data_IF_711969742213
#
_entry.id   IF_711969742213
#
_cell.length_a   1.000
_cell.length_b   1.000
_cell.length_c   1.000
_cell.angle_alpha   90.00
_cell.angle_beta   90.00
_cell.angle_gamma   90.00
#
_symmetry.space_group_name_H-M   'P 1'
#
loop_
_entity.id
_entity.type
_entity.pdbx_description
1 polymer ?
#
# COMPACT_ATOMS: atom_id res chain seq x y z
N UNK A 1 3.82 -3.75 3.05
CA UNK A 1 3.08 -4.97 3.77
C UNK A 1 1.28 -4.46 3.56
N UNK A 2 1.00 -3.34 5.04
CA UNK A 2 -0.27 -3.01 5.53
C UNK A 2 -0.65 -1.94 4.10
N UNK A 3 -0.18 -1.22 3.28
CA UNK A 3 -1.14 -0.66 1.56
C UNK A 3 -0.91 -1.85 1.01
N UNK A 4 -0.25 -3.07 1.04
CA UNK A 4 -0.50 -4.17 -0.21
C UNK A 4 -1.75 -5.33 0.65
N UNK A 5 -1.94 -5.39 1.94
CA UNK A 5 -3.35 -5.64 2.85
C UNK A 5 -4.70 -5.51 2.47
N UNK A 6 -4.83 -3.59 1.93
CA UNK A 6 -6.08 -2.90 2.24
C UNK A 6 -6.29 -2.70 0.66
N UNK A 7 -4.92 -2.74 -0.45
CA UNK A 7 -5.60 -2.27 -2.00
C UNK A 7 -6.07 -3.43 -2.58
N UNK A 8 -5.73 -4.67 -2.30
CA UNK A 8 -5.96 -6.25 -2.76
C UNK A 8 -7.37 -6.16 -2.82
N UNK A 9 -7.80 -6.40 -1.23
CA UNK A 9 -9.35 -6.39 -1.18
C UNK A 9 -10.13 -4.90 -1.35
N UNK A 10 -9.18 -3.94 -1.37
CA UNK A 10 -10.28 -2.97 -2.13
C UNK A 10 -10.60 -3.21 -3.60
N UNK A 11 -10.00 -3.21 -4.09
CA UNK A 11 -10.05 -3.74 -5.91
C UNK A 11 -10.87 -4.96 -6.36
N UNK A 12 -10.49 -5.54 -5.29
CA UNK A 12 -11.34 -7.24 -5.07
C UNK A 12 -12.70 -6.66 -5.12
N UNK A 13 -13.27 -5.90 -3.74
CA UNK A 13 -14.87 -4.88 -3.46
C UNK A 13 -15.06 -4.71 -4.50
N UNK A 14 -14.09 -3.60 -5.40
CA UNK A 14 -14.48 -2.67 -6.49
C UNK A 14 -14.75 -4.02 -7.97
N UNK A 15 -14.33 -4.52 -7.64
CA UNK A 15 -14.44 -5.39 -8.65
C UNK A 15 -15.77 -6.52 -8.95
N UNK A 16 -15.80 -6.59 -7.19
CA UNK A 16 -17.34 -7.43 -7.36
C UNK A 16 -18.47 -6.18 -7.10
N UNK A 17 -18.93 -5.02 -6.87
CA UNK A 17 -19.32 -3.80 -7.20
C UNK A 17 -19.72 -3.72 -8.72
N UNK A 18 -18.78 -3.78 -9.77
CA UNK A 18 -18.72 -3.48 -10.46
C UNK A 18 -19.70 -4.68 -11.49
N UNK A 19 -19.46 -5.57 -10.73
CA UNK A 19 -19.95 -6.97 -11.49
C UNK A 19 -21.61 -6.84 -10.94
N UNK A 20 -21.59 -6.82 -9.97
CA UNK A 20 -23.05 -6.24 -9.15
C UNK A 20 -23.35 -5.43 -9.93
N UNK A 21 -22.95 -4.24 -10.01
CA UNK A 21 -23.58 -3.26 -10.89
C UNK A 21 -24.05 -3.46 -12.50
N UNK A 22 -23.48 -4.14 -12.75
CA UNK A 22 -23.46 -4.53 -14.07
C UNK A 22 -24.95 -5.85 -14.15
N UNK A 23 -24.54 -6.47 -12.94
CA UNK A 23 -25.95 -7.44 -12.80
C UNK A 23 -26.96 -6.92 -12.77
N UNK A 24 -27.22 -5.65 -11.84
CA UNK A 24 -28.39 -5.03 -11.42
C UNK A 24 -28.66 -3.78 -12.55
N UNK A 25 -28.14 -3.89 -13.62
CA UNK A 25 -29.02 -3.28 -15.16
C UNK A 25 -29.79 -3.71 -15.11
N UNK A 26 -30.39 -3.60 -14.64
CA UNK A 26 -32.29 -4.55 -14.57
C UNK A 26 -33.23 -4.50 -16.09
N UNK A 27 -33.30 -5.52 -16.86
CA UNK A 27 -34.49 -5.34 -17.31
C UNK A 27 -35.75 -5.64 -16.57
N UNK A 28 -35.76 -5.58 -15.54
CA UNK A 28 -37.09 -5.56 -14.47
C UNK A 28 -37.62 -4.50 -14.56
N UNK A 29 -36.87 -3.12 -14.55
CA UNK A 29 -37.51 -1.62 -14.77
C UNK A 29 -38.54 -1.60 -15.94
N UNK A 30 -38.45 -2.67 -17.18
CA UNK A 30 -39.01 -2.55 -18.50
C UNK A 30 -40.66 -3.83 -18.59
N UNK A 31 -40.56 -4.59 -16.97
CA UNK A 31 -41.67 -5.33 -16.46
C UNK A 31 -42.69 -4.75 -16.28
N UNK A 32 -42.28 -4.02 -14.46
CA UNK A 32 -43.14 -3.03 -13.74
C UNK A 32 -43.74 -1.86 -14.35
N UNK A 33 -45.01 -1.61 -15.03
CA UNK A 33 -45.87 -0.36 -15.43
C UNK A 33 -45.78 0.54 -14.35
N UNK A 34 -44.98 1.35 -13.46
CA UNK A 34 -44.69 2.31 -12.53
C UNK A 34 -46.18 3.17 -12.93
N UNK A 35 -47.01 3.48 -11.61
CA UNK A 35 -48.03 4.34 -11.77
C UNK A 35 -47.08 5.70 -11.66
N UNK A 36 -47.64 6.75 -12.24
CA UNK A 36 -46.95 8.11 -12.11
C UNK A 36 -47.37 8.46 -10.89
N UNK A 37 -46.29 9.35 -10.14
CA UNK A 37 -46.46 9.86 -9.00
C UNK A 37 -48.13 11.00 -9.04
N UNK A 38 -48.61 11.27 -10.22
CA UNK A 38 -49.41 12.26 -10.18
C UNK A 38 -51.17 10.98 -9.99
N UNK A 39 -50.78 9.64 -10.45
CA UNK A 39 -51.64 8.74 -10.14
C UNK A 39 -52.09 8.52 -8.45
N UNK A 40 -51.03 8.52 -7.72
CA UNK A 40 -50.55 8.39 -6.71
C UNK A 40 -51.30 8.88 -5.77
N UNK A 41 -50.69 10.41 -6.28
CA UNK A 41 -51.44 11.60 -6.09
C UNK A 41 -53.40 11.77 -5.52
N UNK A 42 -53.95 11.36 -6.91
CA UNK A 42 -54.98 11.26 -7.15
C UNK A 42 -55.74 10.35 -6.04
N UNK A 43 -55.17 8.59 -5.85
CA UNK A 43 -55.32 8.11 -5.11
C UNK A 43 -55.64 8.19 -3.40
N UNK A 44 -54.67 9.26 -3.46
CA UNK A 44 -54.26 9.47 -1.97
C UNK A 44 -55.55 10.66 -1.51
N UNK A 45 -55.80 11.82 -3.02
CA UNK A 45 -56.81 13.05 -3.01
C UNK A 45 -58.23 12.16 -2.71
N UNK A 46 -58.50 11.11 -2.65
CA UNK A 46 -59.74 10.52 -3.10
C UNK A 46 -60.06 10.84 -1.56
N UNK A 47 -61.23 11.72 -1.55
CA UNK A 47 -62.36 12.16 -0.34
C UNK A 47 -62.98 10.55 0.24
N UNK A 48 -62.20 10.21 1.24
CA UNK A 48 -63.20 9.20 2.67
C UNK A 48 -64.45 9.05 2.04
N UNK A 49 -65.59 8.09 1.48
CA UNK A 49 -66.87 8.52 2.19
C UNK A 49 -67.27 8.72 3.44
N UNK A 50 -68.33 9.65 3.74
CA UNK A 50 -68.17 9.92 5.23
C UNK A 50 -69.21 8.74 5.48
N UNK A 51 -68.71 8.11 6.79
CA UNK A 51 -69.53 6.76 7.23
C UNK A 51 -70.55 7.46 8.01
N UNK A 52 -71.84 7.80 7.50
CA UNK A 52 -72.93 8.04 8.61
C UNK A 52 -73.04 7.27 10.00
N UNK A 53 -72.70 8.04 11.11
CA UNK A 53 -72.98 6.66 12.36
C UNK A 53 -74.39 7.08 12.58
N UNK A 54 -74.97 5.45 12.39
CA UNK A 54 -76.02 5.06 12.49
C UNK A 54 -75.81 3.57 13.91
N UNK A 55 -76.32 3.83 14.80
CA UNK A 55 -76.57 2.66 15.87
C UNK A 55 -76.35 1.17 15.63
N UNK A 56 -75.37 0.87 16.95
CA UNK A 56 -75.57 -0.52 17.56
C UNK A 56 -75.17 -1.44 17.10
N UNK A 57 -74.14 -2.32 17.56
CA UNK A 57 -74.04 -2.54 18.72
C UNK A 57 -72.44 -3.01 19.00
N UNK A 58 -72.34 -2.65 20.87
CA UNK A 58 -70.65 -2.98 20.86
C UNK A 58 -70.95 -4.51 21.06
N UNK A 59 -69.30 -4.99 20.13
CA UNK A 59 -69.41 -6.39 19.76
C UNK A 59 -68.64 -6.45 21.28
N UNK A 60 -69.27 -7.57 22.01
CA UNK A 60 -68.10 -7.85 23.11
C UNK A 60 -66.96 -8.43 22.67
N UNK A 61 -65.74 -8.23 24.05
CA UNK A 61 -64.44 -9.06 23.67
C UNK A 61 -64.50 -10.03 23.52
N UNK A 62 -65.51 -11.05 23.68
CA UNK A 62 -65.78 -12.59 24.33
C UNK A 62 -66.08 -12.91 22.41
N UNK A 63 -67.02 -11.98 21.81
CA UNK A 63 -67.48 -12.35 20.33
C UNK A 63 -65.81 -12.15 19.29
N UNK A 64 -64.83 -11.02 19.52
CA UNK A 64 -64.07 -10.95 19.05
C UNK A 64 -62.88 -12.22 19.72
N UNK A 65 -63.23 -12.10 20.94
CA UNK A 65 -62.11 -13.76 20.44
C UNK A 65 -62.49 -14.77 20.37
N UNK A 66 -64.23 -15.42 20.46
CA UNK A 66 -64.79 -15.99 19.70
C UNK A 66 -64.12 -16.45 17.95
N UNK A 67 -64.10 -15.15 17.26
CA UNK A 67 -63.98 -14.86 15.97
C UNK A 67 -62.70 -14.91 15.89
N UNK A 68 -61.42 -14.42 16.40
CA UNK A 68 -60.25 -14.95 16.64
C UNK A 68 -59.75 -16.10 16.98
N UNK A 69 -60.75 -16.52 17.52
CA UNK A 69 -60.38 -18.60 17.82
C UNK A 69 -60.84 -19.21 16.45
N UNK A 70 -61.98 -18.68 16.10
CA UNK A 70 -62.58 -19.13 14.64
C UNK A 70 -61.69 -19.29 13.52
N UNK A 71 -60.80 -18.22 13.80
CA UNK A 71 -59.60 -18.00 12.77
C UNK A 71 -58.37 -18.76 12.52
N UNK A 72 -57.90 -18.64 14.18
CA UNK A 72 -56.89 -19.43 14.43
C UNK A 72 -57.23 -21.12 14.38
N UNK A 73 -58.37 -21.42 14.67
CA UNK A 73 -58.63 -23.18 14.82
C UNK A 73 -58.81 -22.95 13.04
N UNK A 74 -58.44 -22.89 11.78
CA UNK A 74 -58.68 -23.08 10.58
C UNK A 74 -59.97 -23.00 10.52
N UNK A 75 -60.78 -22.07 9.99
CA UNK A 75 -62.07 -22.34 9.34
C UNK A 75 -61.61 -24.02 8.21
N UNK A 76 -62.55 -24.70 8.45
CA UNK A 76 -62.08 -26.29 7.96
C UNK A 76 -62.00 -26.75 6.71
N UNK A 77 -61.31 -25.64 5.57
CA UNK A 77 -61.19 -25.48 4.96
C UNK A 77 -59.63 -25.26 4.73
N UNK A 78 -59.09 -26.49 4.44
CA UNK A 78 -57.55 -26.71 4.10
C UNK A 78 -57.56 -26.30 2.55
N UNK A 79 -57.17 -24.92 2.24
CA UNK A 79 -56.70 -24.58 1.19
C UNK A 79 -55.90 -25.29 0.17
N UNK A 80 -56.56 -26.75 -0.24
CA UNK A 80 -56.06 -27.21 -1.06
C UNK A 80 -55.35 -26.42 -2.14
N UNK A 81 -53.95 -26.39 -2.00
CA UNK A 81 -53.37 -25.53 -2.94
C UNK A 81 -53.76 -25.88 -4.52
N UNK A 82 -54.39 -25.63 -4.76
CA UNK A 82 -55.13 -25.58 -6.77
C UNK A 82 -53.75 -26.56 -7.06
N UNK A 83 -53.16 -27.57 -7.04
CA UNK A 83 -52.36 -28.06 -8.00
C UNK A 83 -52.55 -27.84 -9.48
N UNK A 84 -51.74 -26.50 -10.15
CA UNK A 84 -51.94 -26.33 -10.94
C UNK A 84 -51.54 -27.25 -11.89
N UNK A 85 -52.13 -27.36 -13.14
CA UNK A 85 -52.18 -28.52 -14.10
C UNK A 85 -50.58 -27.98 -14.66
N UNK A 86 -49.49 -29.35 -14.74
CA UNK A 86 -48.36 -28.91 -15.34
C UNK A 86 -48.34 -28.23 -16.45
N UNK A 87 -48.37 -27.24 -16.55
CA UNK A 87 -48.19 -26.37 -18.30
C UNK A 87 -47.50 -27.10 -19.21
N UNK A 88 -48.17 -27.26 -20.35
CA UNK A 88 -47.33 -28.01 -20.88
C UNK A 88 -46.15 -27.32 -21.75
N UNK A 89 -44.75 -27.93 -21.64
CA UNK A 89 -43.79 -26.93 -22.26
C UNK A 89 -43.52 -26.28 -24.01
N UNK A 90 -43.57 -24.86 -23.73
CA UNK A 90 -43.49 -24.77 -24.96
C UNK A 90 -42.10 -24.72 -25.22
N UNK A 91 -41.71 -24.89 -26.63
CA UNK A 91 -40.63 -24.71 -27.09
C UNK A 91 -39.78 -23.11 -27.37
N UNK A 92 -39.02 -22.50 -26.21
CA UNK A 92 -38.60 -21.29 -26.47
C UNK A 92 -38.80 -20.92 -28.18
N UNK A 93 -38.71 -19.61 -28.68
CA UNK A 93 -38.99 -19.08 -29.24
C UNK A 93 -37.07 -19.02 -30.20
N UNK A 94 -36.96 -20.00 -31.63
CA UNK A 94 -35.96 -19.81 -31.65
C UNK A 94 -34.69 -19.20 -32.01
N UNK A 95 -35.76 -17.57 -32.64
CA UNK A 95 -34.98 -16.58 -32.63
C UNK A 95 -34.15 -15.91 -31.05
N UNK A 96 -35.46 -15.82 -29.97
CA UNK A 96 -34.54 -15.58 -28.58
C UNK A 96 -33.60 -16.84 -28.26
N UNK A 97 -33.52 -18.16 -28.73
CA UNK A 97 -32.39 -18.44 -28.53
C UNK A 97 -31.31 -18.24 -29.28
N UNK A 98 -31.35 -18.11 -30.31
CA UNK A 98 -29.94 -17.29 -31.12
C UNK A 98 -29.28 -16.27 -30.83
N UNK A 99 -30.48 -15.50 -30.08
CA UNK A 99 -29.74 -14.19 -29.80
C UNK A 99 -29.39 -14.32 -28.38
N UNK A 100 -29.64 -15.23 -27.57
CA UNK A 100 -29.33 -15.52 -26.45
C UNK A 100 -28.13 -16.16 -26.44
N UNK A 101 -27.62 -17.46 -27.31
CA UNK A 101 -26.57 -17.67 -27.59
C UNK A 101 -25.68 -17.17 -27.86
N UNK A 102 -26.01 -15.96 -29.29
CA UNK A 102 -25.05 -15.12 -29.48
C UNK A 102 -24.15 -13.84 -28.23
N UNK A 103 -24.95 -13.58 -27.34
CA UNK A 103 -24.81 -13.20 -26.21
C UNK A 103 -24.27 -13.13 -24.86
N UNK A 104 -24.72 -15.06 -25.29
CA UNK A 104 -23.33 -15.85 -24.03
C UNK A 104 -22.24 -15.89 -24.42
N UNK A 105 -21.81 -16.03 -25.76
CA UNK A 105 -20.93 -16.38 -26.37
C UNK A 105 -19.85 -14.87 -26.18
N UNK A 106 -20.31 -14.06 -27.11
CA UNK A 106 -19.90 -12.26 -26.71
C UNK A 106 -19.35 -11.99 -24.98
N UNK A 107 -20.08 -12.25 -24.64
CA UNK A 107 -20.07 -11.73 -23.13
C UNK A 107 -18.79 -13.29 -22.27
N UNK A 108 -18.70 -14.28 -22.66
CA UNK A 108 -17.76 -15.37 -22.35
C UNK A 108 -16.37 -14.97 -23.03
N UNK A 109 -16.37 -14.75 -24.52
CA UNK A 109 -14.88 -14.29 -24.78
C UNK A 109 -14.47 -12.71 -24.37
N UNK A 110 -15.35 -11.92 -24.22
CA UNK A 110 -15.46 -10.69 -23.58
C UNK A 110 -14.16 -11.22 -22.18
N UNK A 111 -15.09 -11.76 -21.33
CA UNK A 111 -15.14 -11.54 -20.07
C UNK A 111 -13.41 -12.40 -19.83
N UNK A 112 -13.39 -13.59 -20.70
CA UNK A 112 -11.52 -14.28 -20.69
C UNK A 112 -10.83 -13.71 -20.71
N UNK A 113 -11.31 -12.21 -22.65
CA UNK A 113 -10.13 -12.09 -22.48
C UNK A 113 -9.76 -10.89 -21.34
N UNK A 114 -10.97 -10.31 -20.65
CA UNK A 114 -10.69 -9.20 -19.88
C UNK A 114 -9.55 -10.16 -18.56
N UNK A 115 -10.52 -11.26 -17.85
CA UNK A 115 -9.93 -11.73 -16.87
C UNK A 115 -7.95 -12.16 -17.54
N UNK A 116 -7.71 -12.55 -18.73
CA UNK A 116 -6.34 -12.68 -19.01
C UNK A 116 -5.73 -11.74 -19.13
N UNK A 117 -5.83 -10.59 -19.76
CA UNK A 117 -5.41 -9.00 -19.74
C UNK A 117 -4.78 -8.73 -18.04
N UNK A 118 -6.05 -8.59 -17.51
CA UNK A 118 -5.84 -8.28 -16.23
C UNK A 118 -5.13 -9.41 -15.26
N UNK A 119 -4.74 -10.27 -15.83
CA UNK A 119 -3.81 -11.36 -15.19
C UNK A 119 -2.49 -11.16 -15.43
N UNK A 120 -2.18 -10.72 -16.37
CA UNK A 120 -1.08 -10.40 -17.55
C UNK A 120 -0.59 -8.72 -16.84
N UNK A 121 -1.58 -8.18 -16.96
CA UNK A 121 -0.91 -6.76 -15.93
C UNK A 121 -0.87 -6.94 -14.34
N UNK A 122 -1.44 -7.74 -13.75
CA UNK A 122 -1.19 -7.62 -12.38
C UNK A 122 0.37 -8.73 -12.37
N UNK A 123 0.90 -9.66 -13.63
CA UNK A 123 1.99 -10.32 -13.21
C UNK A 123 2.90 -9.07 -13.80
N UNK A 124 2.96 -8.00 -14.52
CA UNK A 124 3.82 -7.11 -15.21
C UNK A 124 4.15 -6.16 -13.84
N UNK A 125 3.49 -5.83 -12.99
CA UNK A 125 2.90 -4.95 -11.99
C UNK A 125 3.50 -5.64 -10.92
N UNK A 126 3.30 -7.19 -10.76
CA UNK A 126 4.16 -7.78 -9.80
C UNK A 126 5.50 -8.14 -9.68
N UNK A 127 5.74 -8.03 -11.12
CA UNK A 127 7.24 -8.27 -11.56
C UNK A 127 8.14 -6.64 -11.20
N UNK A 128 7.55 -5.59 -11.52
CA UNK A 128 8.20 -4.36 -11.63
C UNK A 128 7.66 -3.88 -9.96
N UNK A 129 7.32 -4.42 -8.92
CA UNK A 129 7.10 -4.23 -7.53
C UNK A 129 8.03 -5.31 -7.01
N UNK A 130 8.12 -6.65 -7.38
CA UNK A 130 8.26 -7.74 -6.27
C UNK A 130 9.60 -8.37 -6.44
N UNK A 131 11.13 -7.49 -6.89
CA UNK A 131 12.22 -7.33 -7.03
C UNK A 131 12.98 -7.43 -5.66
N UNK A 132 12.08 -8.03 -4.15
CA UNK A 132 12.24 -8.01 -2.72
C UNK A 132 12.87 -9.71 -2.87
N UNK A 133 13.31 -10.51 -3.93
CA UNK A 133 13.88 -11.82 -3.56
C UNK A 133 15.55 -11.31 -2.45
N UNK A 134 15.11 -12.00 -1.83
CA UNK A 134 16.72 -11.80 -0.48
C UNK A 134 17.86 -11.59 -1.05
N UNK A 135 18.77 -10.60 -0.68
CA UNK A 135 20.34 -10.14 -0.61
C UNK A 135 20.62 -8.61 -1.35
N UNK A 136 19.79 -8.16 -1.76
CA UNK A 136 19.94 -7.13 -2.33
C UNK A 136 19.90 -5.58 -1.74
N UNK A 137 19.93 -4.65 -2.25
CA UNK A 137 19.61 -3.52 -1.54
C UNK A 137 18.20 -3.61 -1.49
N UNK A 138 17.95 -2.74 -0.27
CA UNK A 138 16.32 -3.02 0.72
C UNK A 138 16.05 -4.27 1.22
N UNK A 139 17.17 -4.70 1.72
CA UNK A 139 17.54 -6.00 2.85
C UNK A 139 18.48 -5.56 3.70
N UNK A 140 18.54 -6.60 4.67
CA UNK A 140 19.81 -7.00 5.51
C UNK A 140 21.14 -7.41 4.55
N UNK A 141 22.29 -6.76 4.85
CA UNK A 141 23.33 -7.03 4.21
C UNK A 141 24.18 -7.41 5.11
N UNK A 142 25.22 -8.63 5.40
CA UNK A 142 25.99 -9.01 5.88
C UNK A 142 27.80 -8.68 4.98
N UNK A 143 28.25 -7.55 5.66
CA UNK A 143 29.33 -7.01 4.85
C UNK A 143 30.65 -7.94 5.56
N UNK A 144 30.62 -8.47 6.36
CA UNK A 144 31.94 -9.34 6.99
C UNK A 144 32.30 -9.24 7.95
N UNK A 145 33.16 -9.92 8.24
CA UNK A 145 33.98 -9.69 9.78
C UNK A 145 34.48 -8.28 10.44
N UNK A 146 34.69 -7.25 11.56
CA UNK A 146 34.48 -6.28 11.76
C UNK A 146 36.69 -5.84 11.72
N UNK A 147 36.85 -6.86 11.64
CA UNK A 147 38.36 -6.72 11.71
C UNK A 147 39.18 -6.54 10.37
N UNK A 148 38.41 -7.68 9.69
CA UNK A 148 38.60 -7.61 8.36
C UNK A 148 38.12 -6.27 7.21
N UNK A 149 36.97 -5.94 7.49
CA UNK A 149 36.55 -5.23 6.54
C UNK A 149 37.61 -3.37 6.97
N UNK A 150 38.16 -3.60 8.68
CA UNK A 150 38.70 -2.19 9.19
C UNK A 150 40.24 -2.49 8.28
N UNK A 151 41.03 -3.86 8.32
CA UNK A 151 42.24 -4.09 7.50
C UNK A 151 41.38 -2.79 6.05
N UNK A 152 40.32 -3.76 5.31
CA UNK A 152 40.49 -3.08 4.02
C UNK A 152 40.19 -1.70 3.72
N UNK A 153 39.78 -0.99 4.74
CA UNK A 153 39.34 0.28 5.28
C UNK A 153 40.83 1.32 5.35
N UNK A 154 41.73 0.68 5.94
CA UNK A 154 42.85 1.04 5.82
C UNK A 154 44.21 0.86 4.59
N UNK A 155 43.37 -0.41 4.20
CA UNK A 155 44.14 -0.38 2.61
C UNK A 155 43.59 0.57 1.34
N UNK A 156 42.57 0.56 1.92
CA UNK A 156 41.70 1.71 0.73
C UNK A 156 42.14 3.24 1.15
N UNK A 157 43.02 3.69 2.20
CA UNK A 157 43.11 4.97 2.68
C UNK A 157 42.00 5.40 3.62
N UNK A 158 41.18 4.91 4.44
CA UNK A 158 40.10 5.25 5.10
C UNK A 158 38.66 5.25 4.44
N UNK A 159 38.25 4.34 3.33
CA UNK A 159 36.93 4.24 2.39
C UNK A 159 37.21 3.24 1.94
N UNK A 160 35.80 2.17 2.14
CA UNK A 160 35.71 0.94 1.44
C UNK A 160 34.46 1.24 0.77
N UNK A 161 34.54 0.69 0.05
CA UNK A 161 33.04 0.67 -1.03
C UNK A 161 32.33 -0.61 -0.82
N UNK A 162 31.22 -0.92 -0.89
CA UNK A 162 30.31 -2.00 -0.78
C UNK A 162 29.11 -2.12 -1.47
N UNK A 163 29.40 -2.49 -3.21
CA UNK A 163 28.08 -2.15 -4.44
C UNK A 163 27.08 -3.23 -4.06
N UNK A 164 26.88 -3.60 -3.24
CA UNK A 164 25.67 -4.15 -2.80
C UNK A 164 24.80 -3.69 -2.45
N UNK A 165 25.37 -2.94 -1.14
CA UNK A 165 24.43 -1.72 0.07
C UNK A 165 24.43 -0.35 -1.00
N UNK A 166 25.28 0.23 -2.23
CA UNK A 166 25.45 1.05 -2.54
C UNK A 166 25.94 2.06 -1.77
N UNK A 167 26.87 1.56 -0.64
CA UNK A 167 27.43 1.83 0.71
C UNK A 167 28.76 2.33 0.37
N UNK A 168 29.20 3.35 1.44
CA UNK A 168 30.30 3.77 1.88
C UNK A 168 30.59 3.55 3.85
N UNK A 169 31.62 2.48 3.71
CA UNK A 169 32.31 2.22 4.95
C UNK A 169 33.24 2.45 5.39
N UNK A 170 33.80 3.49 6.71
CA UNK A 170 34.61 4.30 7.66
C UNK A 170 34.38 3.99 8.61
N UNK A 171 35.97 4.27 8.82
CA UNK A 171 36.08 4.01 10.76
C UNK A 171 36.05 5.33 11.34
N UNK A 172 34.59 4.85 12.62
CA UNK A 172 34.39 5.71 13.36
C UNK A 172 35.21 5.67 14.52
N UNK A 173 35.79 6.85 15.38
CA UNK A 173 37.05 7.33 16.18
C UNK A 173 36.24 6.60 17.57
N UNK A 174 36.57 5.91 18.16
CA UNK A 174 36.18 5.23 19.83
C UNK A 174 36.19 6.26 20.31
N UNK A 175 36.73 7.38 20.38
CA UNK A 175 37.14 8.19 21.28
C UNK A 175 35.46 9.13 20.74
N UNK A 176 35.34 9.56 20.25
CA UNK A 176 33.92 10.46 19.32
C UNK A 176 32.37 9.47 19.82
N UNK A 177 32.67 8.11 20.55
CA UNK A 177 31.61 7.53 20.76
C UNK A 177 30.06 8.62 21.25
N UNK A 178 30.82 8.73 22.58
CA UNK A 178 30.07 9.37 23.60
C UNK A 178 29.60 10.85 22.80
N UNK A 179 29.97 11.33 21.56
CA UNK A 179 29.51 12.76 21.02
C UNK A 179 28.31 11.98 20.22
N UNK A 180 28.35 11.23 19.52
CA UNK A 180 27.96 10.09 18.81
C UNK A 180 26.44 9.98 19.57
N UNK A 181 26.62 9.46 20.88
CA UNK A 181 24.90 9.28 21.98
C UNK A 181 24.58 10.65 22.09
N UNK A 182 25.16 11.44 21.46
CA UNK A 182 24.31 12.85 22.00
C UNK A 182 23.24 13.17 20.86
N UNK A 183 23.78 12.91 19.37
CA UNK A 183 23.72 13.10 18.07
C UNK A 183 23.45 12.03 16.97
N UNK A 184 23.10 11.22 17.19
CA UNK A 184 22.99 9.58 16.11
C UNK A 184 21.30 8.98 17.34
N UNK A 185 21.01 8.22 16.40
CA UNK A 185 20.13 6.96 16.53
C UNK A 185 20.91 6.09 17.21
N UNK A 186 19.59 5.21 17.74
CA UNK A 186 20.17 3.87 17.89
C UNK A 186 20.82 2.84 17.18
N UNK A 187 19.77 3.10 16.19
CA UNK A 187 20.38 2.20 15.27
C UNK A 187 21.52 2.53 14.77
N UNK A 188 21.96 3.84 14.30
CA UNK A 188 23.49 4.01 13.72
C UNK A 188 24.50 4.18 14.82
N UNK A 189 24.33 3.98 16.22
CA UNK A 189 25.33 3.69 17.16
C UNK A 189 25.77 2.11 17.45
N UNK A 190 25.14 1.28 16.98
CA UNK A 190 25.30 -0.28 16.77
C UNK A 190 26.74 -0.26 16.13
N UNK A 191 26.73 0.65 15.00
CA UNK A 191 28.18 0.43 14.20
C UNK A 191 28.94 1.55 14.78
N UNK A 192 28.45 2.50 15.19
CA UNK A 192 30.06 3.04 15.54
C UNK A 192 30.30 3.00 16.92
N UNK A 193 29.80 2.18 17.55
CA UNK A 193 30.49 1.70 19.21
C UNK A 193 31.16 0.33 18.87
N UNK A 194 31.21 -0.07 17.54
CA UNK A 194 32.29 -1.12 16.58
C UNK A 194 32.70 -0.50 16.51
N UNK A 195 33.03 0.94 15.78
CA UNK A 195 34.37 1.81 14.88
C UNK A 195 33.92 1.72 14.09
N UNK A 196 32.83 1.52 13.20
CA UNK A 196 32.09 1.64 11.58
C UNK A 196 31.14 2.13 11.57
N UNK A 197 31.21 3.01 10.55
CA UNK A 197 29.85 3.79 10.23
C UNK A 197 29.70 3.52 8.68
N UNK A 198 28.14 3.14 7.87
CA UNK A 198 28.11 2.74 6.85
C UNK A 198 26.84 4.01 6.76
N UNK A 199 27.47 4.62 5.14
CA UNK A 199 26.95 5.72 4.88
C UNK A 199 26.59 5.60 3.24
N UNK A 200 25.31 5.94 3.00
CA UNK A 200 24.61 5.78 1.90
C UNK A 200 25.16 7.10 1.08
N UNK A 201 25.24 6.23 -0.42
CA UNK A 201 26.39 7.11 -1.00
C UNK A 201 25.78 8.04 -2.41
N UNK A 202 24.60 8.54 -1.94
CA UNK A 202 23.39 8.88 -2.53
C UNK A 202 23.60 10.19 -1.80
N UNK A 203 23.99 12.05 -2.53
CA UNK A 203 23.51 12.83 -1.74
C UNK A 203 22.58 13.75 -1.58
N UNK A 204 22.30 14.11 0.03
CA UNK A 204 21.23 14.58 0.40
C UNK A 204 20.75 15.48 -0.23
N UNK A 205 21.20 16.31 -1.36
CA UNK A 205 20.75 17.43 -2.24
C UNK A 205 19.57 17.05 -2.97
N UNK A 206 20.39 16.52 -4.31
CA UNK A 206 19.68 16.05 -5.12
C UNK A 206 20.06 14.62 -5.91
N UNK A 207 20.62 13.41 -5.04
CA UNK A 207 20.66 12.41 -5.19
C UNK A 207 21.58 11.79 -5.96
N UNK A 208 22.90 12.70 -6.54
CA UNK A 208 23.78 12.10 -7.06
C UNK A 208 24.79 11.16 -6.51
N UNK A 209 25.37 10.53 -6.91
CA UNK A 209 26.22 9.64 -6.37
C UNK A 209 27.46 10.45 -5.71
N UNK A 210 28.10 10.23 -4.31
CA UNK A 210 29.08 10.97 -3.66
C UNK A 210 30.27 10.44 -3.45
N UNK A 211 31.41 10.73 -4.71
CA UNK A 211 33.16 10.15 -4.47
C UNK A 211 33.57 10.08 -3.19
N UNK A 212 34.38 9.96 -3.00
CA UNK A 212 35.36 10.14 -1.98
C UNK A 212 36.58 10.83 -2.69
N UNK A 213 37.54 11.17 -1.71
CA UNK A 213 38.34 12.69 -1.58
C UNK A 213 39.44 12.18 -1.00
N UNK A 214 40.67 11.32 -1.57
CA UNK A 214 41.93 10.66 -0.76
C UNK A 214 42.58 11.81 -0.60
N UNK A 215 42.96 13.02 -0.68
CA UNK A 215 43.31 14.09 -0.42
C UNK A 215 42.90 14.83 1.29
N UNK A 216 41.62 15.40 1.08
CA UNK A 216 40.98 15.74 2.19
C UNK A 216 40.55 15.00 3.04
N UNK A 217 40.40 13.99 2.25
CA UNK A 217 39.54 12.30 3.31
C UNK A 217 38.44 12.89 3.86
N UNK A 218 37.58 13.73 2.66
CA UNK A 218 36.19 13.46 3.14
C UNK A 218 35.62 13.30 1.66
N UNK A 219 34.18 13.49 1.69
CA UNK A 219 33.14 13.03 0.59
C UNK A 219 32.55 14.37 0.06
N UNK A 220 33.12 14.33 -1.09
CA UNK A 220 32.89 15.49 -2.40
C UNK A 220 31.92 15.47 -3.44
N UNK A 221 30.70 15.98 -3.51
CA UNK A 221 29.88 15.72 -4.44
C UNK A 221 30.03 16.63 -5.46
N UNK A 222 30.88 16.21 -6.85
CA UNK A 222 31.06 16.78 -8.21
C UNK A 222 29.96 17.83 -9.07
N UNK A 223 28.38 17.46 -8.40
CA UNK A 223 27.19 17.67 -9.41
C UNK A 223 26.94 19.17 -8.57
N UNK A 224 27.19 20.00 -7.33
CA UNK A 224 27.00 21.06 -6.91
C UNK A 224 27.68 21.40 -5.63
N UNK A 225 29.34 20.67 -5.40
CA UNK A 225 29.59 21.06 -4.62
C UNK A 225 30.16 21.33 -2.58
N UNK A 226 28.47 19.89 -2.63
CA UNK A 226 28.60 19.72 -1.07
C UNK A 226 29.56 18.51 -0.60
N UNK A 227 30.17 18.55 0.42
CA UNK A 227 30.81 18.59 1.13
C UNK A 227 30.69 17.24 2.61
N UNK A 228 31.23 16.71 2.62
CA UNK A 228 30.83 15.61 4.08
C UNK A 228 32.73 15.09 4.95
N UNK A 229 32.67 14.99 5.84
CA UNK A 229 33.44 14.56 6.45
C UNK A 229 33.96 13.15 6.55
N UNK A 230 34.83 12.26 7.01
CA UNK A 230 34.59 10.77 6.71
C UNK A 230 33.44 10.01 7.47
N UNK A 231 32.99 10.84 7.85
CA UNK A 231 31.54 10.06 8.58
C UNK A 231 30.34 10.44 8.54
N UNK A 232 30.36 11.46 7.14
CA UNK A 232 29.23 11.84 6.40
C UNK A 232 28.60 12.98 7.37
N UNK A 233 29.14 13.62 7.84
CA UNK A 233 28.63 14.86 8.55
C UNK A 233 28.69 16.10 7.42
N UNK A 234 27.88 16.97 7.43
CA UNK A 234 28.04 18.24 6.78
C UNK A 234 28.98 19.19 6.48
N UNK A 235 30.15 19.94 5.99
CA UNK A 235 30.83 20.53 6.36
C UNK A 235 30.91 21.68 5.03
N UNK A 236 30.19 21.56 3.88
CA UNK A 236 29.87 22.82 3.19
C UNK A 236 28.95 22.21 1.81
N UNK A 237 28.43 23.37 0.91
CA UNK A 237 27.84 23.29 -0.44
C UNK A 237 26.20 23.05 0.18
N UNK A 238 25.72 22.80 -0.90
CA UNK A 238 23.86 23.47 -0.91
C UNK A 238 23.51 22.28 -0.46
N UNK A 239 23.69 20.94 0.35
CA UNK A 239 22.91 19.89 0.91
C UNK A 239 22.35 20.33 2.43
N UNK A 240 20.88 20.28 2.43
CA UNK A 240 20.22 20.22 3.75
C UNK A 240 20.83 20.13 5.05
N UNK A 241 21.99 18.57 4.83
CA UNK A 241 21.85 17.81 5.92
C UNK A 241 23.55 17.04 5.47
N UNK A 242 24.08 16.12 6.88
CA UNK A 242 24.88 15.31 6.25
C UNK A 242 24.42 13.79 5.61
N UNK A 243 25.56 13.50 5.03
CA UNK A 243 25.15 12.17 4.07
C UNK A 243 23.77 11.05 5.12
N UNK A 244 23.08 10.33 4.70
CA UNK A 244 22.04 9.46 4.86
C UNK A 244 23.18 8.11 5.33
N UNK A 245 22.44 7.61 6.53
CA UNK A 245 23.44 6.42 7.02
C UNK A 245 22.65 5.16 6.88
N UNK A 246 22.68 3.76 6.75
CA UNK A 246 22.23 2.65 7.45
C UNK A 246 21.75 1.92 8.41
N UNK A 247 20.82 1.52 8.95
CA UNK A 247 20.88 0.81 10.30
C UNK A 247 21.82 -0.30 10.23
N UNK A 248 22.73 -0.49 11.37
CA UNK A 248 23.72 -1.05 11.55
C UNK A 248 23.32 -2.03 12.89
N UNK A 249 23.66 -3.48 12.38
CA UNK A 249 23.70 -4.14 13.49
C UNK A 249 24.88 -5.14 13.57
N UNK A 250 25.31 -5.07 14.71
CA UNK A 250 26.97 -6.24 15.27
C UNK A 250 26.36 -7.54 15.93
N UNK A 251 26.93 -8.71 15.05
CA UNK A 251 25.99 -10.14 15.73
C UNK A 251 27.44 -10.59 15.69
N UNK A 252 28.07 -11.23 17.22
CA UNK A 252 29.44 -12.70 16.61
C UNK A 252 30.64 -11.75 16.28
N UNK A 253 30.81 -10.57 15.72
CA UNK A 253 31.84 -10.07 15.05
C UNK A 253 31.79 -9.76 13.96
N UNK A 254 30.47 -10.05 13.36
CA UNK A 254 30.28 -9.23 11.87
C UNK A 254 29.28 -8.16 11.40
N UNK A 255 29.43 -7.66 10.79
CA UNK A 255 28.92 -6.21 10.74
C UNK A 255 28.13 -6.60 9.21
N UNK A 256 27.10 -5.90 10.29
CA UNK A 256 25.29 -6.47 9.34
C UNK A 256 24.74 -5.30 9.08
N UNK A 257 24.27 -4.87 7.79
CA UNK A 257 24.28 -3.45 7.47
C UNK A 257 22.58 -3.36 6.86
N UNK A 258 21.40 -3.05 7.24
CA UNK A 258 20.00 -2.59 6.91
C UNK A 258 19.73 -1.99 5.99
N UNK A 259 19.82 -1.76 4.78
CA UNK A 259 19.83 -0.96 3.79
C UNK A 259 18.09 -0.73 3.37
N UNK A 260 17.33 -1.33 3.80
CA UNK A 260 15.91 -1.23 3.77
C UNK A 260 15.48 0.28 4.72
N UNK A 261 16.46 0.53 6.10
CA UNK A 261 15.72 1.22 6.97
C UNK A 261 16.96 2.35 6.59
N UNK A 262 16.69 3.23 5.93
CA UNK A 262 17.57 4.64 5.73
C UNK A 262 17.14 5.73 6.77
N UNK A 263 18.31 6.24 7.53
CA UNK A 263 18.13 7.49 8.04
C UNK A 263 18.80 8.36 7.57
N UNK A 264 18.42 9.47 7.99
CA UNK A 264 18.49 10.55 7.83
C UNK A 264 19.52 11.21 8.29
N UNK A 265 20.58 12.01 7.41
CA UNK A 265 21.72 12.26 8.01
C UNK A 265 21.66 13.36 9.10
N UNK A 266 22.54 13.92 9.69
CA UNK A 266 22.48 14.42 10.89
C UNK A 266 22.47 16.11 10.54
N UNK A 267 21.35 16.98 11.17
CA UNK A 267 21.39 18.32 10.32
C UNK A 267 23.09 19.20 10.67
N UNK A 268 22.94 20.38 10.10
CA UNK A 268 24.22 21.33 9.49
C UNK A 268 24.56 21.38 10.98
N UNK A 269 26.12 21.65 11.20
CA UNK A 269 26.82 22.09 11.97
C UNK A 269 27.55 20.66 13.39
N UNK A 270 26.98 19.45 13.05
CA UNK A 270 27.02 18.32 13.65
C UNK A 270 28.70 17.75 13.43
N UNK A 271 29.39 17.85 14.38
CA UNK A 271 30.54 17.74 14.14
C UNK A 271 31.36 16.49 15.73
N UNK A 272 31.14 15.54 15.56
CA UNK A 272 31.27 14.60 16.63
C UNK A 272 32.73 14.06 16.20
N UNK A 273 33.51 13.99 15.40
CA UNK A 273 34.95 13.54 15.00
C UNK A 273 36.29 14.81 15.85
N UNK A 274 35.75 15.92 15.06
CA UNK A 274 36.46 17.02 15.28
C UNK A 274 37.30 17.20 13.82
N UNK A 275 36.90 16.23 12.94
CA UNK A 275 37.62 16.08 11.71
C UNK A 275 37.29 17.13 10.88
N UNK A 276 38.63 18.16 10.54
CA UNK A 276 38.80 18.84 9.49
C UNK A 276 39.49 18.25 7.89
N UNK A 277 39.47 18.87 6.69
CA UNK A 277 39.91 18.55 5.94
C UNK A 277 41.59 18.49 6.24
N UNK A 278 42.06 17.28 5.92
CA UNK A 278 43.36 16.90 5.95
C UNK A 278 44.36 17.16 4.99
N UNK A 279 43.64 17.54 4.13
CA UNK A 279 44.51 18.29 2.76
C UNK A 279 43.48 19.34 1.87
N UNK A 280 43.72 19.35 0.75
CA UNK A 280 43.55 20.07 -0.65
C UNK A 280 41.78 18.73 -0.67
N UNK A 281 40.37 19.75 -1.51
CA UNK A 281 39.78 19.43 -2.00
C UNK A 281 40.38 18.92 -3.14
N UNK A 282 39.27 17.57 -3.63
CA UNK A 282 39.27 16.98 -5.15
C UNK A 282 38.37 17.86 -5.55
N UNK A 283 37.63 18.50 -5.15
CA UNK A 283 36.56 19.39 -6.51
C UNK A 283 37.48 21.12 -5.77
N UNK A 284 37.66 21.82 -6.56
CA UNK A 284 38.04 22.75 -6.49
C UNK A 284 36.90 23.67 -5.82
N UNK A 285 37.42 24.23 -4.93
CA UNK A 285 36.24 25.34 -4.50
C UNK A 285 35.22 26.03 -5.38
N UNK A 286 34.31 25.35 -5.53
CA UNK A 286 33.11 26.26 -6.76
C UNK A 286 32.60 27.69 -6.15
N UNK A 287 33.44 28.59 -6.34
CA UNK A 287 33.09 29.79 -6.49
C UNK A 287 32.12 30.10 -6.43
N UNK A 288 30.94 30.01 -5.56
CA UNK A 288 29.08 30.34 -5.72
C UNK A 288 29.47 31.26 -4.83
#
# INVERSE_FOLDING_TARGET
MVVLSIAIPAVVVLALLLVFAASRRNEAAKAEGHLSKETLQRDASGEKPELEETGISQISGKEIERAAVIERQGGKEIVVQEQSTPVPWVAPDEEAVGIARRQFLNRSIVALMGISLSSFGAAVLAFLYGGGGGGGFGSKISVGNITDIQARIDAANGFLYVPEGRMWVTKYPAGSVKKAEAAYSSQELAGMRSGLVALYQKCPHLGCRVPECQTSQWFECPCHGSQYNRVGEKRGGPAPRGMDRFAMEVKDGVFIVDTGTIIQGPPIGVNTTGQEAEGPNCISESSH
#
